data_IF_024240464404
#
_entry.id   IF_024240464404
#
_cell.length_a   1.000
_cell.length_b   1.000
_cell.length_c   1.000
_cell.angle_alpha   90.00
_cell.angle_beta   90.00
_cell.angle_gamma   90.00
#
_symmetry.space_group_name_H-M   'P 1'
#
loop_
_entity.id
_entity.type
_entity.pdbx_description
1 polymer ?
#
# COMPACT_ATOMS: atom_id res chain seq x y z
N UNK A 1 -4.74 22.80 0.37
CA UNK A 1 -4.97 21.76 -0.41
C UNK A 1 -6.29 21.21 -0.82
N UNK A 2 -5.94 20.72 -1.88
CA UNK A 2 -7.62 20.29 -2.86
C UNK A 2 -8.22 19.58 -1.82
N UNK A 3 -9.44 19.43 -1.54
CA UNK A 3 -10.04 18.64 -1.29
C UNK A 3 -11.33 18.40 -2.72
N UNK A 4 -11.37 16.61 -2.56
CA UNK A 4 -12.27 15.96 -2.94
C UNK A 4 -13.59 16.26 -2.06
N UNK A 5 -14.83 16.66 -3.13
CA UNK A 5 -16.33 16.99 -2.65
C UNK A 5 -16.36 15.77 -1.72
N UNK A 6 -17.52 15.52 -0.61
CA UNK A 6 -17.96 14.74 0.06
C UNK A 6 -19.11 13.93 -0.73
N UNK A 7 -19.06 12.42 -0.46
CA UNK A 7 -19.92 11.64 -1.43
C UNK A 7 -20.91 10.69 -0.68
N UNK A 8 -22.32 11.07 -1.49
CA UNK A 8 -22.97 9.87 -1.48
C UNK A 8 -22.85 8.96 -2.54
N UNK A 9 -23.42 7.58 -3.09
CA UNK A 9 -23.22 7.02 -1.86
C UNK A 9 -21.41 6.39 -0.97
N UNK A 10 -21.72 5.98 0.07
CA UNK A 10 -20.61 5.65 0.54
C UNK A 10 -19.81 4.74 0.37
N UNK A 11 -18.95 4.11 0.61
CA UNK A 11 -18.14 2.85 0.00
C UNK A 11 -18.76 1.54 0.67
N UNK A 12 -19.39 0.59 0.08
CA UNK A 12 -19.54 -0.67 0.65
C UNK A 12 -18.89 -1.87 0.30
N UNK A 13 -18.86 -2.97 0.99
CA UNK A 13 -18.23 -4.62 1.01
C UNK A 13 -17.70 -5.21 0.03
N UNK A 14 -18.72 -4.48 -1.62
CA UNK A 14 -18.16 -4.29 -3.21
C UNK A 14 -17.48 -3.96 -3.67
N UNK A 15 -17.06 -2.76 -2.97
CA UNK A 15 -15.91 -1.15 -3.49
C UNK A 15 -14.80 -1.96 -2.59
N UNK A 16 -14.56 -3.20 -1.82
CA UNK A 16 -13.54 -3.65 -1.72
C UNK A 16 -12.89 -4.73 -2.78
N UNK A 17 -14.02 -5.50 -3.17
CA UNK A 17 -14.42 -6.87 -3.76
C UNK A 17 -14.85 -6.34 -5.32
N UNK A 18 -14.44 -5.66 -6.14
CA UNK A 18 -14.74 -5.55 -7.40
C UNK A 18 -15.37 -7.04 -8.25
N UNK A 19 -16.65 -7.28 -8.45
CA UNK A 19 -17.03 -8.58 -9.12
C UNK A 19 -16.08 -8.63 -10.16
N UNK A 20 -15.29 -10.16 -10.63
CA UNK A 20 -14.44 -10.57 -11.44
C UNK A 20 -12.99 -10.34 -10.65
N UNK A 21 -12.75 -9.39 -9.62
CA UNK A 21 -11.00 -9.76 -8.52
C UNK A 21 -10.89 -11.06 -8.28
N UNK A 22 -12.01 -11.94 -8.21
CA UNK A 22 -11.63 -13.32 -7.71
C UNK A 22 -11.56 -14.22 -8.95
N UNK A 23 -11.86 -13.56 -10.01
CA UNK A 23 -12.28 -15.17 -10.91
C UNK A 23 -11.92 -14.29 -12.44
N UNK A 24 -10.63 -13.26 -12.58
CA UNK A 24 -10.15 -12.90 -13.98
C UNK A 24 -8.73 -13.45 -13.88
N UNK A 25 -8.06 -14.46 -13.91
CA UNK A 25 -7.08 -15.33 -13.48
C UNK A 25 -5.97 -14.77 -14.17
N UNK A 26 -6.30 -14.32 -15.43
CA UNK A 26 -5.03 -13.47 -16.39
C UNK A 26 -4.45 -12.05 -16.09
N UNK A 27 -6.06 -11.01 -15.62
CA UNK A 27 -5.21 -10.06 -15.69
C UNK A 27 -6.58 -9.61 -14.86
N UNK A 28 -5.80 -9.99 -13.36
CA UNK A 28 -6.21 -9.13 -12.47
C UNK A 28 -6.88 -7.75 -12.01
N UNK A 29 -5.80 -6.73 -12.05
CA UNK A 29 -6.16 -5.16 -12.19
C UNK A 29 -7.00 -4.60 -13.57
N UNK A 30 -7.60 -5.63 -14.21
CA UNK A 30 -9.16 -5.19 -15.17
C UNK A 30 -9.77 -4.97 -14.62
N UNK A 31 -10.22 -5.08 -13.47
CA UNK A 31 -10.86 -4.99 -12.58
C UNK A 31 -11.67 -3.49 -11.79
N UNK A 32 -10.02 -2.79 -12.13
CA UNK A 32 -9.71 -1.68 -11.36
C UNK A 32 -9.69 -0.54 -12.39
N UNK A 33 -10.01 0.72 -11.69
CA UNK A 33 -9.21 1.68 -12.47
C UNK A 33 -8.03 2.50 -12.33
N UNK A 34 -6.72 2.31 -13.13
CA UNK A 34 -5.86 2.86 -12.69
C UNK A 34 -5.56 4.10 -12.92
N UNK A 35 -4.93 5.02 -12.08
CA UNK A 35 -4.05 6.35 -11.83
C UNK A 35 -2.96 6.19 -12.08
N UNK A 36 -2.15 7.33 -13.52
CA UNK A 36 -0.85 7.77 -12.85
C UNK A 36 -0.81 8.39 -11.50
N UNK A 37 -0.07 8.20 -11.07
CA UNK A 37 0.98 9.03 -9.97
C UNK A 37 2.28 9.54 -9.99
N UNK A 38 2.57 10.52 -10.41
CA UNK A 38 4.10 10.95 -10.30
C UNK A 38 4.27 11.88 -9.13
N UNK A 39 5.91 12.33 -9.41
CA UNK A 39 6.27 13.33 -8.40
C UNK A 39 5.73 12.80 -6.52
N UNK A 40 5.59 11.44 -6.26
CA UNK A 40 4.95 10.98 -5.20
C UNK A 40 6.41 11.17 -3.82
N UNK A 41 6.79 12.27 -2.86
CA UNK A 41 7.51 12.19 -2.32
C UNK A 41 7.59 10.81 -1.03
N UNK A 42 8.51 10.13 -0.78
CA UNK A 42 8.64 9.10 0.22
C UNK A 42 9.97 8.65 0.27
N UNK A 43 10.23 9.01 1.63
CA UNK A 43 11.64 9.00 1.93
C UNK A 43 12.09 7.06 1.95
N UNK A 44 11.54 6.27 2.36
CA UNK A 44 11.62 5.19 2.37
C UNK A 44 10.70 3.75 1.19
N UNK A 45 11.45 3.72 0.03
CA UNK A 45 10.58 2.74 -0.75
C UNK A 45 9.25 1.51 -0.21
N UNK A 46 9.78 1.20 0.64
CA UNK A 46 9.18 0.26 1.28
C UNK A 46 7.94 0.61 1.91
N UNK A 47 7.61 1.89 2.80
CA UNK A 47 6.47 2.60 3.11
C UNK A 47 5.81 3.38 2.02
N UNK A 48 6.37 3.14 0.33
CA UNK A 48 5.72 4.20 -0.48
C UNK A 48 4.25 3.51 -1.13
N UNK A 49 3.62 2.11 -1.05
CA UNK A 49 2.48 1.94 -0.57
C UNK A 49 1.85 2.12 -0.12
N UNK A 50 1.84 1.96 0.98
CA UNK A 50 1.21 2.47 2.38
C UNK A 50 0.81 4.20 2.37
N UNK A 51 1.58 5.05 2.03
CA UNK A 51 1.75 6.52 2.00
C UNK A 51 0.65 7.02 0.66
N UNK A 52 0.92 6.37 0.32
CA UNK A 52 0.00 6.41 -1.51
C UNK A 52 -1.45 5.91 -0.92
N UNK A 53 -1.57 5.12 -0.17
CA UNK A 53 -3.15 4.81 0.20
C UNK A 53 -3.60 5.44 1.15
N UNK A 54 -2.44 6.00 2.40
CA UNK A 54 -3.02 6.58 2.93
C UNK A 54 -3.30 8.37 2.77
N UNK A 55 -2.90 8.84 1.68
CA UNK A 55 -2.55 9.72 0.78
C UNK A 55 -4.21 10.33 0.45
N UNK A 56 -4.78 9.08 -0.39
CA UNK A 56 -6.12 8.76 -0.81
C UNK A 56 -7.15 8.95 -0.03
N UNK A 57 -6.86 8.45 1.17
CA UNK A 57 -7.99 8.00 1.76
C UNK A 57 -8.00 8.90 2.84
N UNK A 58 -7.11 9.78 3.12
CA UNK A 58 -7.35 11.26 3.75
C UNK A 58 -8.08 12.45 2.68
N UNK A 59 -7.86 12.24 1.39
CA UNK A 59 -8.88 13.03 0.69
C UNK A 59 -10.09 12.19 0.17
N UNK A 60 -10.25 10.71 0.87
CA UNK A 60 -11.85 10.69 0.52
C UNK A 60 -11.94 9.37 -0.32
N UNK A 61 -10.58 9.08 -1.00
CA UNK A 61 -10.61 7.93 -2.15
C UNK A 61 -9.95 7.12 -1.66
N UNK A 62 -10.58 6.08 -1.70
CA UNK A 62 -10.08 4.30 -2.01
C UNK A 62 -9.40 3.74 -2.95
N UNK A 63 -7.91 4.17 -2.45
CA UNK A 63 -7.09 3.22 -3.50
C UNK A 63 -6.96 2.17 -3.20
N UNK A 64 -7.07 0.80 -3.84
CA UNK A 64 -7.12 -0.27 -3.27
C UNK A 64 -5.56 -1.07 -3.27
N UNK A 65 -5.05 -0.70 -4.44
CA UNK A 65 -3.61 -1.45 -4.97
C UNK A 65 -2.73 0.17 -5.61
N UNK A 66 -1.53 -0.42 -5.11
CA UNK A 66 0.15 0.72 -5.85
C UNK A 66 0.76 -0.52 -6.58
N UNK A 67 0.93 0.27 -7.75
CA UNK A 67 1.84 -0.64 -8.45
C UNK A 67 3.25 0.64 -9.02
N UNK A 68 4.48 -0.54 -8.01
CA UNK A 68 5.93 0.96 -8.41
C UNK A 68 6.89 -0.27 -9.08
N UNK A 69 7.14 0.32 -10.72
CA UNK A 69 8.12 -0.13 -11.17
C UNK A 69 9.16 -0.86 -10.49
N UNK A 70 9.51 -1.97 -11.21
CA UNK A 70 10.67 -2.59 -10.84
C UNK A 70 11.82 -1.89 -10.65
N UNK A 71 12.91 -2.24 -10.12
CA UNK A 71 14.20 -1.66 -10.12
C UNK A 71 14.79 -1.95 -11.71
N UNK A 72 14.50 -3.08 -12.15
CA UNK A 72 15.59 -3.68 -13.02
C UNK A 72 15.06 -3.19 -15.14
N UNK A 73 13.77 -2.56 -14.45
CA UNK A 73 13.15 -2.42 -15.96
C UNK A 73 12.43 -0.85 -15.82
N UNK A 74 13.13 -0.30 -14.72
CA UNK A 74 12.78 1.46 -15.05
C UNK A 74 14.24 2.03 -15.07
N UNK A 75 14.04 2.77 -16.04
CA UNK A 75 15.26 3.63 -16.76
C UNK A 75 15.31 5.39 -15.77
N UNK A 76 14.51 5.12 -15.09
CA UNK A 76 14.51 6.54 -14.28
C UNK A 76 14.60 5.98 -12.31
N UNK A 77 14.88 5.06 -12.38
CA UNK A 77 15.09 4.30 -11.04
C UNK A 77 16.00 5.06 -10.22
N UNK A 78 17.61 5.33 -10.69
CA UNK A 78 18.64 6.05 -10.08
C UNK A 78 18.34 7.61 -9.86
N UNK A 79 17.01 8.04 -10.40
CA UNK A 79 16.70 9.52 -10.25
C UNK A 79 15.70 9.22 -9.27
N UNK A 80 14.41 8.55 -8.96
CA UNK A 80 13.89 8.19 -8.48
C UNK A 80 14.12 7.75 -6.95
N UNK A 81 15.14 7.00 -6.60
CA UNK A 81 16.31 6.92 -5.44
C UNK A 81 16.51 7.86 -4.93
N UNK A 82 16.99 8.60 -5.42
CA UNK A 82 18.48 10.00 -5.22
C UNK A 82 17.32 10.99 -4.58
N UNK A 83 16.07 11.83 -5.29
CA UNK A 83 15.08 12.32 -5.12
C UNK A 83 14.05 12.09 -4.36
N UNK A 84 13.86 10.87 -4.18
CA UNK A 84 12.70 9.91 -3.48
C UNK A 84 11.45 10.33 -4.00
N UNK A 85 11.40 10.75 -5.27
CA UNK A 85 10.35 11.05 -5.54
C UNK A 85 9.83 10.00 -6.71
N UNK A 86 8.71 9.40 -6.27
CA UNK A 86 8.37 7.85 -6.64
C UNK A 86 7.00 8.09 -7.74
N UNK A 87 7.23 7.66 -8.31
CA UNK A 87 5.78 7.10 -9.80
C UNK A 87 5.27 5.93 -9.40
N UNK A 88 4.10 5.60 -9.86
CA UNK A 88 3.56 4.55 -9.63
C UNK A 88 1.61 4.72 -10.45
N UNK A 89 1.25 3.27 -10.53
CA UNK A 89 0.12 3.18 -10.87
C UNK A 89 -0.67 2.81 -9.65
N UNK A 90 -2.27 3.76 -9.52
CA UNK A 90 -2.93 3.50 -8.61
C UNK A 90 -3.95 3.22 -8.67
N UNK A 91 -4.93 1.94 -8.52
CA UNK A 91 -5.93 1.26 -8.95
C UNK A 91 -6.87 1.92 -7.83
N UNK A 92 -7.93 2.26 -8.75
CA UNK A 92 -9.20 2.55 -7.45
C UNK A 92 -10.01 2.09 -7.87
N UNK A 93 -11.54 1.10 -7.23
CA UNK A 93 -12.33 0.06 -7.02
C UNK A 93 -13.43 1.02 -7.49
N UNK A 94 -13.39 2.15 -8.18
CA UNK A 94 -14.24 2.87 -8.66
C UNK A 94 -14.07 3.75 -9.71
N UNK A 95 -14.75 3.75 -11.30
CA UNK A 95 -14.25 4.84 -11.70
C UNK A 95 -14.43 6.09 -11.09
N UNK A 96 -15.59 6.57 -11.03
CA UNK A 96 -15.90 8.08 -10.01
C UNK A 96 -14.32 8.32 -9.22
N UNK A 97 -14.03 7.40 -8.42
CA UNK A 97 -12.58 7.56 -7.58
C UNK A 97 -11.17 8.22 -8.56
N UNK A 98 -11.36 7.05 -9.45
CA UNK A 98 -10.44 7.16 -10.38
C UNK A 98 -10.40 9.05 -10.78
N UNK A 99 -11.51 9.23 -11.41
CA UNK A 99 -12.22 10.45 -11.98
C UNK A 99 -11.64 11.51 -11.59
N UNK A 100 -12.16 11.71 -10.09
CA UNK A 100 -12.05 12.78 -8.92
C UNK A 100 -10.44 12.54 -8.06
N UNK A 101 -9.56 11.84 -8.61
CA UNK A 101 -8.24 11.89 -8.29
C UNK A 101 -7.48 12.26 -9.48
N UNK A 102 -7.88 12.53 -10.85
CA UNK A 102 -7.62 13.08 -11.99
C UNK A 102 -7.56 14.82 -11.99
N UNK A 103 -9.07 14.80 -11.53
CA UNK A 103 -10.28 16.15 -11.44
C UNK A 103 -9.23 17.07 -10.60
N UNK A 104 -9.31 16.88 -9.30
CA UNK A 104 -8.96 17.02 -8.08
C UNK A 104 -8.37 17.32 -7.50
N UNK A 105 -6.90 15.85 -7.77
CA UNK A 105 -5.55 16.01 -7.01
C UNK A 105 -4.53 16.42 -7.61
N UNK A 106 -4.85 16.14 -9.19
CA UNK A 106 -3.60 16.95 -10.16
C UNK A 106 -3.37 18.29 -9.59
N UNK A 107 -1.49 18.41 -9.68
CA UNK A 107 -0.84 19.25 -8.90
C UNK A 107 -1.59 19.96 -7.47
N UNK A 108 -1.97 18.80 -6.75
CA UNK A 108 -2.11 19.38 -5.18
C UNK A 108 -0.74 18.77 -4.82
N UNK A 109 -0.48 19.75 -3.36
CA UNK A 109 0.66 19.81 -2.89
C UNK A 109 1.09 19.15 -1.79
N UNK A 110 2.35 17.92 -1.80
CA UNK A 110 2.46 16.65 -1.25
C UNK A 110 3.50 17.31 -0.46
N UNK A 111 3.94 17.44 0.91
CA UNK A 111 5.49 17.40 1.29
C UNK A 111 6.24 18.83 0.25
N UNK A 112 5.58 19.56 -0.05
CA UNK A 112 6.51 20.71 -0.80
C UNK A 112 6.30 20.07 -2.50
N UNK A 113 6.11 19.03 -2.79
CA UNK A 113 5.90 18.61 -4.27
C UNK A 113 4.77 18.61 -4.82
N UNK A 114 4.10 19.54 -6.38
CA UNK A 114 3.15 19.25 -7.31
C UNK A 114 3.04 17.78 -7.38
N UNK A 115 1.91 17.48 -7.16
CA UNK A 115 1.63 15.86 -7.49
C UNK A 115 0.91 16.12 -9.41
N UNK A 116 1.56 15.01 -10.21
CA UNK A 116 1.35 14.78 -11.68
C UNK A 116 -0.47 13.64 -11.58
N UNK A 117 -1.11 13.87 -11.64
CA UNK A 117 -2.07 13.20 -11.66
C UNK A 117 -3.12 12.87 -12.93
N UNK A 118 -2.84 11.48 -13.37
CA UNK A 118 -3.42 11.21 -14.93
C UNK A 118 -3.67 9.66 -15.04
N UNK A 119 -5.06 9.89 -15.87
CA UNK A 119 -5.37 8.40 -15.90
C UNK A 119 -4.11 7.53 -16.31
N UNK A 120 -4.42 6.10 -15.96
CA UNK A 120 -4.16 5.32 -15.79
C UNK A 120 -3.86 4.36 -16.99
N UNK A 121 -4.30 4.38 -18.39
CA UNK A 121 -4.75 3.42 -19.72
C UNK A 121 -4.43 4.59 -20.48
N UNK A 122 -4.83 5.83 -20.69
CA UNK A 122 -4.97 6.60 -21.56
C UNK A 122 -3.55 7.56 -21.26
N UNK A 123 -3.20 7.86 -22.22
CA UNK A 123 -1.67 8.65 -22.74
C UNK A 123 -1.28 10.04 -22.70
N UNK A 124 -1.21 11.11 -21.69
CA UNK A 124 -1.82 12.40 -22.03
C UNK A 124 -0.69 12.67 -22.37
N UNK A 125 -0.74 13.77 -23.82
CA UNK A 125 0.55 14.47 -23.97
C UNK A 125 0.29 15.99 -23.70
N UNK A 126 1.59 16.63 -23.85
CA UNK A 126 1.94 17.72 -23.98
C UNK A 126 1.81 18.80 -25.25
N UNK A 127 0.83 19.87 -24.65
CA UNK A 127 0.39 20.68 -26.05
C UNK A 127 1.44 21.76 -26.46
N UNK A 128 2.02 21.32 -27.67
CA UNK A 128 2.97 22.45 -28.01
C UNK A 128 2.88 23.93 -28.58
N UNK A 129 1.47 23.96 -28.43
CA UNK A 129 1.47 25.64 -28.10
C UNK A 129 1.56 26.26 -26.67
N UNK A 130 1.86 24.72 -25.92
CA UNK A 130 1.31 26.01 -24.61
C UNK A 130 2.83 25.10 -23.56
N UNK A 131 3.82 24.54 -24.57
CA UNK A 131 4.67 24.07 -23.64
C UNK A 131 5.94 24.25 -23.97
N UNK A 132 6.71 24.40 -23.19
CA UNK A 132 8.34 24.55 -22.99
C UNK A 132 8.96 23.86 -22.38
N UNK A 133 10.33 23.23 -23.05
CA UNK A 133 11.44 22.76 -22.42
C UNK A 133 12.45 24.00 -21.60
N UNK A 134 12.89 23.79 -20.34
CA UNK A 134 13.87 24.50 -20.30
C UNK A 134 15.15 24.32 -20.23
N UNK A 135 16.24 24.88 -21.08
CA UNK A 135 17.36 24.49 -21.79
C UNK A 135 18.24 25.08 -20.86
N UNK A 136 19.48 24.02 -20.59
CA UNK A 136 20.09 24.41 -19.57
C UNK A 136 20.22 24.53 -18.35
N UNK A 137 21.51 24.69 -17.44
CA UNK A 137 21.01 24.81 -16.06
C UNK A 137 20.25 26.01 -15.66
N UNK A 138 19.17 26.04 -15.20
CA UNK A 138 19.06 27.44 -14.08
C UNK A 138 19.79 27.90 -13.10
N UNK A 139 19.66 29.54 -12.34
CA UNK A 139 20.64 29.58 -11.41
C UNK A 139 20.05 29.12 -10.27
N UNK A 140 21.20 28.86 -9.26
CA UNK A 140 21.07 27.88 -7.69
C UNK A 140 19.92 26.64 -8.43
N UNK A 141 19.73 26.11 -9.68
CA UNK A 141 18.95 24.40 -9.89
C UNK A 141 20.22 24.31 -10.12
N UNK A 142 20.49 23.10 -9.45
CA UNK A 142 21.55 21.71 -10.02
C UNK A 142 20.89 20.64 -11.44
N UNK A 143 21.75 20.23 -11.88
CA UNK A 143 20.93 19.58 -13.10
C UNK A 143 20.15 18.45 -12.98
N UNK A 144 20.78 17.76 -11.91
CA UNK A 144 20.14 16.68 -11.49
C UNK A 144 18.67 17.14 -10.31
N UNK A 145 18.50 17.91 -10.32
CA UNK A 145 17.47 18.26 -9.32
C UNK A 145 15.93 18.07 -9.76
N UNK A 146 14.94 17.83 -8.25
CA UNK A 146 13.75 17.63 -9.00
C UNK A 146 13.01 18.77 -9.61
N UNK A 147 11.78 18.05 -10.46
CA UNK A 147 11.13 18.81 -11.48
C UNK A 147 10.41 20.24 -11.12
N UNK A 148 10.18 20.12 -9.41
CA UNK A 148 9.41 20.89 -8.47
C UNK A 148 10.70 22.29 -8.32
N UNK A 149 11.98 22.08 -8.32
CA UNK A 149 12.68 23.11 -8.14
C UNK A 149 13.04 24.06 -9.78
N UNK A 150 12.93 23.13 -10.55
CA UNK A 150 12.62 24.20 -11.86
C UNK A 150 11.30 24.69 -12.19
N UNK A 151 9.90 24.29 -11.37
CA UNK A 151 8.86 25.01 -11.32
C UNK A 151 9.11 26.00 -10.54
N UNK A 152 9.90 25.76 -9.28
CA UNK A 152 9.63 27.05 -8.22
C UNK A 152 10.55 27.97 -8.70
N UNK A 153 11.83 27.91 -9.71
CA UNK A 153 12.40 29.06 -9.84
C UNK A 153 11.57 30.09 -11.10
N UNK A 154 11.33 28.88 -12.23
CA UNK A 154 10.28 29.55 -12.96
C UNK A 154 8.80 30.12 -12.48
N UNK A 155 8.52 29.76 -11.95
CA UNK A 155 7.12 30.22 -11.18
C UNK A 155 7.81 31.88 -10.28
N UNK A 156 8.90 31.60 -9.76
CA UNK A 156 9.48 33.20 -9.24
C UNK A 156 9.43 33.86 -10.14
N UNK A 157 10.27 33.55 -10.87
CA UNK A 157 11.06 34.89 -12.10
C UNK A 157 9.77 35.18 -13.10
N UNK A 158 8.71 34.22 -13.49
CA UNK A 158 7.81 34.39 -14.21
C UNK A 158 6.68 34.93 -13.92
N UNK A 159 5.89 34.78 -12.35
CA UNK A 159 4.65 34.75 -11.44
C UNK A 159 3.89 34.53 -12.51
N UNK A 160 3.84 33.11 -13.47
CA UNK A 160 2.81 32.75 -13.94
C UNK A 160 2.65 31.24 -13.27
N UNK A 161 1.02 30.84 -13.57
CA UNK A 161 0.57 29.51 -13.57
C UNK A 161 1.57 28.79 -14.25
N UNK A 162 1.62 27.58 -13.83
CA UNK A 162 1.83 26.50 -14.69
C UNK A 162 0.93 25.18 -14.48
N UNK A 163 0.39 24.55 -15.87
CA UNK A 163 -0.54 23.79 -15.39
C UNK A 163 0.17 22.12 -15.12
N UNK A 164 1.21 21.90 -15.73
CA UNK A 164 2.15 20.84 -15.36
C UNK A 164 3.91 20.64 -15.56
N UNK A 165 4.21 20.31 -15.11
CA UNK A 165 5.83 20.42 -14.72
C UNK A 165 6.01 18.68 -14.66
N UNK A 166 6.94 18.12 -15.99
CA UNK A 166 7.24 16.91 -16.02
C UNK A 166 8.33 16.61 -16.27
N UNK A 167 9.22 15.66 -15.71
CA UNK A 167 10.69 15.36 -16.28
C UNK A 167 10.93 13.68 -16.01
N UNK A 168 10.57 13.52 -17.96
CA UNK A 168 10.46 12.03 -18.15
C UNK A 168 11.45 11.53 -19.08
N UNK A 169 12.68 12.16 -19.30
CA UNK A 169 13.73 11.89 -19.44
C UNK A 169 15.00 12.75 -18.40
N UNK A 170 16.37 12.30 -17.81
CA UNK A 170 17.04 12.90 -16.82
C UNK A 170 17.00 14.56 -17.00
N UNK A 171 17.69 14.47 -18.89
CA UNK A 171 17.98 16.20 -18.80
C UNK A 171 17.30 16.75 -19.80
N UNK A 172 15.79 16.79 -19.63
CA UNK A 172 14.87 17.05 -20.09
C UNK A 172 13.41 17.26 -18.99
N UNK A 173 13.47 19.03 -18.92
CA UNK A 173 12.27 19.19 -17.31
C UNK A 173 11.32 19.96 -18.71
N UNK A 174 10.14 19.40 -18.61
CA UNK A 174 9.24 20.32 -19.98
C UNK A 174 7.73 21.11 -18.66
N UNK A 175 7.43 22.13 -19.49
CA UNK A 175 6.50 22.76 -18.60
C UNK A 175 5.62 23.43 -19.34
N UNK A 176 4.18 23.01 -18.57
CA UNK A 176 3.49 23.67 -19.34
C UNK A 176 2.33 24.70 -19.05
N UNK A 177 2.32 25.68 -19.81
CA UNK A 177 1.47 27.39 -19.11
C UNK A 177 0.06 26.59 -19.64
N UNK A 178 -1.02 27.67 -19.01
CA UNK A 178 -2.54 26.77 -19.21
C UNK A 178 -3.02 27.64 -20.36
N UNK A 179 -2.56 28.39 -21.18
CA UNK A 179 -2.56 29.18 -22.34
C UNK A 179 -1.41 29.13 -23.07
N UNK A 180 -1.22 29.64 -24.02
CA UNK A 180 -0.30 29.92 -25.33
C UNK A 180 -0.15 31.31 -25.09
N UNK A 181 -0.65 32.38 -24.39
CA UNK A 181 -0.55 33.75 -24.42
C UNK A 181 -0.08 33.74 -22.95
N UNK A 182 0.30 33.02 -21.62
CA UNK A 182 0.73 32.74 -20.88
C UNK A 182 1.94 32.27 -21.37
N UNK A 183 2.15 31.16 -21.93
CA UNK A 183 3.74 30.29 -22.87
C UNK A 183 4.14 31.52 -23.23
N UNK A 184 3.97 32.59 -24.19
CA UNK A 184 4.54 33.51 -25.05
C UNK A 184 5.01 34.87 -23.60
N UNK A 185 4.15 34.50 -22.95
CA UNK A 185 4.60 35.92 -22.46
C UNK A 185 5.76 35.27 -21.14
N UNK A 186 5.49 34.21 -20.53
CA UNK A 186 6.18 33.42 -19.70
C UNK A 186 7.77 33.34 -19.90
N UNK A 187 8.03 33.23 -21.72
CA UNK A 187 8.75 32.90 -23.10
C UNK A 187 9.64 34.02 -22.33
N UNK A 188 9.03 35.22 -22.88
CA UNK A 188 9.72 36.68 -22.75
C UNK A 188 10.38 37.01 -21.48
N UNK A 189 9.31 36.71 -20.13
CA UNK A 189 9.72 37.16 -19.21
C UNK A 189 11.13 36.36 -18.72
N UNK A 190 11.01 35.00 -18.70
CA UNK A 190 12.43 34.24 -18.52
C UNK A 190 13.54 34.75 -19.49
N UNK A 191 13.57 35.06 -20.32
CA UNK A 191 14.53 35.53 -20.98
C UNK A 191 14.88 36.46 -20.63
N UNK A 192 14.04 37.82 -20.30
CA UNK A 192 14.48 39.16 -19.80
C UNK A 192 15.64 38.46 -18.13
N UNK A 193 15.46 37.49 -17.39
CA UNK A 193 16.10 36.89 -16.52
C UNK A 193 17.11 35.82 -17.14
N UNK A 194 17.50 35.72 -18.26
CA UNK A 194 18.63 35.20 -18.27
C UNK A 194 18.42 33.64 -18.62
N UNK A 195 17.20 33.32 -18.35
CA UNK A 195 16.59 31.53 -18.18
C UNK A 195 16.10 31.87 -19.79
N UNK A 196 16.53 30.38 -20.03
CA UNK A 196 16.29 30.04 -21.55
C UNK A 196 15.07 28.87 -21.69
N UNK A 197 14.08 28.95 -22.02
CA UNK A 197 12.67 28.31 -22.78
C UNK A 197 12.72 28.17 -23.75
N UNK A 198 12.79 26.77 -24.35
CA UNK A 198 12.22 26.34 -25.71
C UNK A 198 10.63 25.66 -26.29
N UNK A 199 10.21 26.53 -27.17
CA UNK A 199 9.02 25.44 -27.63
C UNK A 199 9.26 23.82 -28.32
N UNK A 200 8.72 23.35 -27.59
CA UNK A 200 8.31 22.02 -28.13
C UNK A 200 8.29 21.93 -29.31
N UNK A 201 8.30 20.91 -30.52
CA UNK A 201 8.21 20.68 -31.76
C UNK A 201 7.09 19.70 -31.92
N UNK A 202 7.25 18.70 -31.16
CA UNK A 202 6.88 17.05 -30.58
C UNK A 202 6.17 16.77 -29.96
N UNK A 203 5.01 16.01 -29.85
CA UNK A 203 3.95 15.72 -28.99
C UNK A 203 4.89 14.82 -27.82
N UNK A 204 4.59 14.67 -26.77
CA UNK A 204 5.70 13.97 -25.39
C UNK A 204 4.85 13.93 -24.13
N UNK A 205 4.66 12.76 -24.09
CA UNK A 205 4.23 12.02 -22.83
C UNK A 205 3.97 13.05 -21.49
N UNK A 206 3.09 13.14 -20.68
CA UNK A 206 3.31 14.09 -19.44
C UNK A 206 3.58 12.84 -18.99
N UNK A 207 2.72 11.74 -18.97
CA UNK A 207 3.27 10.18 -17.88
C UNK A 207 4.33 9.37 -18.63
N UNK A 208 5.05 8.72 -17.27
CA UNK A 208 6.34 7.81 -17.79
C UNK A 208 5.92 6.51 -18.30
N UNK A 209 4.67 6.49 -18.01
CA UNK A 209 4.23 4.86 -18.29
C UNK A 209 2.87 5.33 -17.88
N UNK A 210 2.11 3.93 -18.91
CA UNK A 210 0.56 3.66 -18.40
C UNK A 210 0.91 1.99 -18.46
N UNK A 211 -0.63 1.76 -17.83
CA UNK A 211 -1.05 0.65 -17.77
C UNK A 211 -0.16 -0.47 -18.81
N UNK A 212 -0.71 -0.42 -20.30
CA UNK A 212 0.09 -0.67 -21.64
C UNK A 212 1.22 -0.98 -21.44
N UNK A 213 2.11 -0.25 -21.20
CA UNK A 213 3.73 -0.38 -21.23
C UNK A 213 4.15 -1.15 -19.86
N UNK A 214 3.46 -1.39 -18.80
CA UNK A 214 4.00 -2.77 -17.77
C UNK A 214 3.38 -3.38 -18.04
N UNK A 215 2.30 -3.79 -18.50
CA UNK A 215 1.13 -4.96 -18.39
C UNK A 215 1.71 -6.15 -17.66
N UNK A 216 3.15 -6.44 -18.47
CA UNK A 216 3.56 -7.60 -18.47
C UNK A 216 4.19 -7.75 -17.16
N UNK A 217 5.30 -6.38 -16.57
CA UNK A 217 5.46 -6.19 -15.14
C UNK A 217 4.50 -6.70 -14.11
N UNK A 218 3.02 -6.24 -14.46
CA UNK A 218 2.00 -6.00 -14.07
C UNK A 218 1.91 -7.87 -13.61
N UNK A 219 1.42 -8.55 -14.48
CA UNK A 219 1.39 -9.92 -14.91
C UNK A 219 1.96 -10.89 -13.94
N UNK A 220 3.74 -10.28 -14.02
CA UNK A 220 4.54 -11.52 -13.18
C UNK A 220 4.78 -10.97 -11.98
N UNK A 221 3.70 -9.87 -11.24
CA UNK A 221 3.34 -9.72 -9.83
C UNK A 221 2.52 -10.54 -9.15
N UNK A 222 2.97 -11.71 -8.13
CA UNK A 222 2.35 -12.33 -7.20
C UNK A 222 1.29 -11.26 -6.25
N UNK A 223 1.52 -9.73 -5.99
CA UNK A 223 1.19 -8.88 -5.33
C UNK A 223 -0.08 -8.45 -5.73
N UNK A 224 -0.88 -8.98 -6.83
CA UNK A 224 -2.03 -8.47 -7.52
C UNK A 224 -3.00 -9.20 -6.75
N UNK A 225 -2.94 -11.07 -6.15
CA UNK A 225 -4.02 -11.55 -5.57
C UNK A 225 -4.06 -11.01 -3.59
N UNK A 226 -2.60 -10.51 -3.25
CA UNK A 226 -2.60 -10.77 -1.37
C UNK A 226 -3.36 -9.80 -1.06
N UNK A 227 -2.83 -8.35 -1.52
CA UNK A 227 -2.25 -6.94 -0.78
C UNK A 227 -4.18 -6.51 -0.56
N UNK A 228 -4.36 -6.60 1.19
CA UNK A 228 -5.75 -5.57 0.74
C UNK A 228 -5.30 -4.09 1.33
N UNK A 229 -6.21 -3.09 1.01
CA UNK A 229 -5.89 -1.81 1.55
C UNK A 229 -5.56 -1.70 3.00
N UNK A 230 -5.00 -1.06 3.19
CA UNK A 230 -3.81 -1.21 4.35
C UNK A 230 -5.11 -0.74 5.59
N UNK A 231 -5.15 -1.29 7.37
CA UNK A 231 -6.08 -1.01 7.97
C UNK A 231 -6.44 0.44 8.25
N UNK A 232 -5.30 1.21 8.45
CA UNK A 232 -5.23 2.86 8.14
C UNK A 232 -5.86 3.89 7.05
N UNK A 233 -5.71 3.09 6.45
CA UNK A 233 -6.87 3.34 4.93
C UNK A 233 -8.19 3.48 5.39
N UNK A 234 -8.55 2.56 5.83
CA UNK A 234 -9.92 1.82 6.04
C UNK A 234 -10.31 3.20 7.50
N UNK A 235 -9.37 2.98 8.37
CA UNK A 235 -9.77 3.99 9.39
C UNK A 235 -10.09 5.00 9.54
N UNK A 236 -8.94 5.70 8.24
CA UNK A 236 -9.53 7.36 7.88
C UNK A 236 -10.66 7.33 6.92
N UNK A 237 -11.04 6.59 6.21
CA UNK A 237 -12.74 6.59 5.38
C UNK A 237 -13.80 6.39 6.34
N UNK A 238 -13.34 5.58 7.69
CA UNK A 238 -14.49 5.23 8.61
C UNK A 238 -14.40 6.71 9.33
N UNK A 239 -13.44 7.76 9.62
CA UNK A 239 -13.57 8.83 10.49
C UNK A 239 -14.01 10.07 9.53
N UNK A 240 -14.15 9.89 8.36
CA UNK A 240 -14.57 11.01 7.43
C UNK A 240 -16.89 10.28 7.04
N UNK A 241 -16.90 9.41 7.81
CA UNK A 241 -17.99 8.72 7.60
C UNK A 241 -18.39 8.23 5.98
N UNK A 242 -17.59 8.08 5.36
CA UNK A 242 -17.51 7.54 4.00
C UNK A 242 -17.09 5.79 3.56
N UNK A 243 -17.68 5.65 4.70
CA UNK A 243 -17.73 3.61 4.49
C UNK A 243 -19.39 3.49 4.94
N UNK A 244 -20.26 2.24 4.46
CA UNK A 244 -21.60 2.38 4.75
C UNK A 244 -21.49 1.12 6.48
N UNK A 245 -22.30 1.33 7.14
CA UNK A 245 -22.77 -0.08 8.03
C UNK A 245 -22.20 -1.53 7.97
N UNK A 246 -22.86 -1.65 6.57
CA UNK A 246 -22.45 -2.89 5.57
C UNK A 246 -20.65 -2.98 5.54
N UNK A 247 -19.95 -2.08 5.54
CA UNK A 247 -18.74 -1.92 4.82
C UNK A 247 -18.05 -2.62 6.58
N UNK A 248 -18.75 -2.08 7.70
CA UNK A 248 -18.04 -2.62 8.60
C UNK A 248 -17.73 -3.71 8.84
N UNK A 249 -19.68 -4.46 8.60
CA UNK A 249 -19.90 -5.86 8.48
C UNK A 249 -19.21 -6.75 7.75
N UNK A 250 -18.65 -5.93 6.14
CA UNK A 250 -17.61 -6.72 5.22
C UNK A 250 -16.31 -6.83 5.81
N UNK A 251 -15.74 -5.78 6.49
CA UNK A 251 -14.08 -6.07 7.31
C UNK A 251 -14.53 -7.10 8.14
N UNK A 252 -15.68 -7.18 8.81
CA UNK A 252 -16.27 -8.63 9.72
C UNK A 252 -16.27 -9.58 9.42
N UNK A 253 -16.67 -9.84 7.99
CA UNK A 253 -17.00 -10.84 6.84
C UNK A 253 -15.92 -11.47 5.92
N UNK A 254 -14.47 -10.72 6.08
CA UNK A 254 -13.50 -11.19 5.63
C UNK A 254 -12.48 -11.93 7.10
N UNK A 255 -12.96 -12.01 8.23
CA UNK A 255 -13.00 -13.37 9.24
C UNK A 255 -14.69 -13.88 9.61
N UNK A 256 -14.32 -14.68 10.02
CA UNK A 256 -16.13 -15.09 10.44
C UNK A 256 -16.40 -14.17 10.97
N UNK A 257 -17.81 -13.85 10.77
CA UNK A 257 -18.68 -13.17 11.85
C UNK A 257 -18.34 -13.70 13.44
N UNK A 258 -18.48 -12.72 14.14
CA UNK A 258 -18.03 -12.99 15.72
C UNK A 258 -20.09 -13.46 15.80
N UNK A 259 -20.13 -14.69 16.52
CA UNK A 259 -21.02 -15.47 16.99
C UNK A 259 -20.62 -15.51 18.23
N UNK A 260 -20.59 -14.42 19.06
CA UNK A 260 -20.78 -14.85 20.61
C UNK A 260 -19.09 -15.38 21.06
N UNK A 261 -18.40 -14.65 21.58
CA UNK A 261 -17.62 -14.54 22.22
C UNK A 261 -18.11 -13.90 23.50
N UNK A 262 -18.28 -14.26 24.79
CA UNK A 262 -17.99 -13.92 26.31
C UNK A 262 -16.57 -13.05 26.39
N UNK A 263 -16.28 -11.99 27.23
CA UNK A 263 -15.39 -10.99 27.31
C UNK A 263 -13.89 -12.16 27.29
N UNK A 264 -13.06 -11.80 26.52
CA UNK A 264 -11.78 -12.68 25.89
C UNK A 264 -11.07 -12.13 27.66
N UNK A 265 -10.77 -13.12 28.17
CA UNK A 265 -10.32 -13.82 29.71
C UNK A 265 -9.03 -13.38 29.62
N UNK A 266 -8.71 -12.26 30.07
CA UNK A 266 -7.35 -11.48 30.40
C UNK A 266 -6.19 -12.38 30.94
N UNK A 267 -6.64 -13.58 31.42
CA UNK A 267 -5.84 -14.71 32.00
C UNK A 267 -4.87 -15.41 31.12
N UNK A 268 -6.29 -16.14 29.90
CA UNK A 268 -5.67 -16.36 28.80
C UNK A 268 -4.66 -15.98 28.01
N UNK A 269 -4.29 -14.65 28.09
CA UNK A 269 -3.67 -13.97 26.88
C UNK A 269 -2.17 -13.94 27.91
N UNK A 270 -2.54 -13.82 29.36
CA UNK A 270 -0.90 -13.91 30.19
C UNK A 270 -0.14 -15.61 30.09
N UNK A 271 -1.35 -16.65 29.73
CA UNK A 271 -0.88 -18.11 30.09
C UNK A 271 -0.20 -18.46 28.26
N UNK A 272 -0.89 -17.92 27.51
CA UNK A 272 -0.06 -17.46 26.18
C UNK A 272 1.45 -16.58 26.15
N UNK A 273 1.41 -15.70 26.89
CA UNK A 273 2.73 -14.73 27.21
C UNK A 273 3.66 -15.87 27.11
N UNK A 274 3.15 -16.65 28.79
CA UNK A 274 4.01 -17.45 29.43
C UNK A 274 4.42 -18.65 28.49
N UNK A 275 3.64 -19.57 27.54
CA UNK A 275 3.73 -20.26 26.67
C UNK A 275 4.79 -19.64 25.32
N UNK A 276 5.05 -18.82 25.09
CA UNK A 276 6.01 -17.85 24.30
C UNK A 276 7.34 -17.48 24.73
N UNK A 277 7.60 -17.45 26.21
CA UNK A 277 8.44 -17.10 26.94
C UNK A 277 9.21 -18.69 27.29
N UNK A 278 8.37 -19.27 27.66
CA UNK A 278 8.89 -20.93 27.50
C UNK A 278 9.56 -21.30 26.58
N UNK A 279 9.06 -21.29 25.24
CA UNK A 279 9.68 -21.81 24.08
C UNK A 279 10.37 -21.06 23.57
N UNK A 280 10.70 -19.54 24.05
CA UNK A 280 12.02 -18.62 23.65
C UNK A 280 13.10 -19.05 24.52
N UNK A 281 12.68 -19.67 25.61
CA UNK A 281 13.83 -19.84 26.62
C UNK A 281 14.51 -21.23 26.17
N UNK A 282 13.40 -22.22 26.34
CA UNK A 282 13.59 -23.61 25.52
C UNK A 282 14.91 -23.41 24.21
N UNK A 283 14.46 -22.98 23.13
CA UNK A 283 14.78 -22.54 22.08
C UNK A 283 16.45 -21.93 22.64
N UNK A 284 16.76 -20.94 23.51
CA UNK A 284 18.05 -20.58 23.88
C UNK A 284 18.98 -21.50 24.14
N UNK A 285 18.12 -22.32 25.19
CA UNK A 285 19.06 -23.45 25.54
C UNK A 285 19.78 -24.20 24.86
N UNK A 286 18.67 -24.50 23.82
CA UNK A 286 18.91 -25.34 22.78
C UNK A 286 19.45 -25.42 21.67
N UNK A 287 19.83 -23.30 21.57
CA UNK A 287 21.11 -22.77 20.48
C UNK A 287 19.88 -23.20 19.28
N UNK A 288 18.35 -23.06 19.32
CA UNK A 288 17.78 -23.37 18.39
C UNK A 288 17.36 -21.88 17.41
N UNK A 289 16.94 -21.83 16.18
CA UNK A 289 16.54 -20.40 15.52
C UNK A 289 15.21 -20.53 15.72
N UNK A 290 14.90 -19.26 16.44
CA UNK A 290 13.73 -18.45 16.87
C UNK A 290 13.06 -18.08 15.17
N UNK A 291 13.75 -17.84 14.37
CA UNK A 291 13.43 -17.28 12.80
C UNK A 291 12.73 -18.66 12.29
N UNK A 292 13.68 -19.50 12.08
CA UNK A 292 12.91 -20.93 11.76
C UNK A 292 11.79 -21.39 12.48
N UNK A 293 11.61 -21.30 13.43
CA UNK A 293 10.16 -21.35 14.89
C UNK A 293 9.09 -20.52 14.21
N UNK A 294 9.47 -19.31 14.04
CA UNK A 294 8.07 -18.39 13.31
C UNK A 294 7.72 -18.84 11.78
N UNK A 295 8.95 -19.19 10.83
CA UNK A 295 8.57 -19.84 10.12
C UNK A 295 7.79 -21.30 9.69
N UNK A 296 8.14 -22.18 10.28
CA UNK A 296 7.10 -23.30 10.66
C UNK A 296 5.74 -22.90 11.60
N UNK A 297 6.16 -21.83 12.33
CA UNK A 297 4.56 -21.92 13.36
C UNK A 297 4.01 -20.50 13.56
N UNK A 298 3.57 -19.91 12.27
CA UNK A 298 3.74 -18.39 12.04
C UNK A 298 2.50 -17.84 12.88
N UNK A 299 1.19 -19.07 12.88
CA UNK A 299 0.16 -18.68 14.03
C UNK A 299 0.52 -19.65 15.35
N UNK A 300 1.83 -19.97 15.87
CA UNK A 300 1.32 -20.65 17.16
C UNK A 300 1.16 -19.24 18.36
N UNK A 301 0.91 -18.25 18.29
CA UNK A 301 0.31 -17.51 19.59
C UNK A 301 -1.38 -17.73 19.15
N UNK A 302 -1.59 -17.88 18.28
CA UNK A 302 -3.37 -17.89 17.69
C UNK A 302 -3.66 -19.22 17.70
N UNK A 303 -2.82 -20.51 18.02
CA UNK A 303 -2.83 -21.67 17.98
C UNK A 303 -3.61 -21.91 19.80
N UNK A 304 -1.88 -20.91 20.20
CA UNK A 304 -2.31 -21.39 21.88
C UNK A 304 -3.39 -20.65 22.45
N UNK A 305 -4.26 -19.40 22.00
CA UNK A 305 -5.09 -18.83 22.60
C UNK A 305 -6.45 -19.91 21.80
N UNK A 306 -6.49 -20.43 20.57
CA UNK A 306 -7.88 -21.15 20.22
C UNK A 306 -7.70 -22.14 21.42
N UNK A 307 -6.21 -23.29 21.83
CA UNK A 307 -6.84 -24.27 22.89
C UNK A 307 -7.09 -23.76 23.78
N UNK A 308 -6.65 -22.88 24.24
CA UNK A 308 -7.42 -22.18 25.68
C UNK A 308 -8.91 -21.48 25.74
N UNK A 309 -9.43 -21.41 24.77
CA UNK A 309 -10.40 -21.08 24.38
C UNK A 309 -11.45 -22.44 24.28
N UNK A 310 -10.96 -22.95 23.11
CA UNK A 310 -11.55 -23.84 23.20
C UNK A 310 -12.24 -25.28 24.36
N UNK A 311 -10.81 -25.06 25.26
CA UNK A 311 -11.20 -25.52 26.57
C UNK A 311 -12.17 -25.14 27.51
N UNK A 312 -12.85 -23.79 27.47
CA UNK A 312 -13.70 -23.17 28.50
C UNK A 312 -15.52 -23.30 27.04
N UNK A 313 -15.19 -24.16 25.90
CA UNK A 313 -16.82 -24.36 25.70
C UNK A 313 -16.59 -23.06 24.40
N UNK A 314 -15.22 -22.40 23.79
CA UNK A 314 -15.58 -21.96 22.19
C UNK A 314 -15.57 -22.39 21.25
N UNK A 315 -16.58 -22.41 20.78
CA UNK A 315 -17.12 -22.84 19.46
C UNK A 315 -16.27 -22.51 18.40
N UNK A 316 -15.73 -21.21 17.90
CA UNK A 316 -14.97 -20.49 17.18
C UNK A 316 -13.80 -21.02 17.06
N UNK A 317 -13.02 -21.12 18.52
CA UNK A 317 -11.47 -22.07 18.94
C UNK A 317 -11.60 -23.07 18.38
N UNK A 318 -12.59 -24.17 18.48
CA UNK A 318 -12.55 -25.41 18.35
C UNK A 318 -12.75 -25.56 16.42
N UNK A 319 -13.70 -24.60 16.14
CA UNK A 319 -13.71 -24.78 14.43
C UNK A 319 -11.89 -23.81 13.84
N UNK A 320 -11.88 -23.20 14.45
CA UNK A 320 -10.36 -22.79 14.12
C UNK A 320 -9.28 -24.68 14.05
N UNK A 321 -9.15 -24.56 15.38
CA UNK A 321 -8.08 -25.57 15.32
C UNK A 321 -8.44 -27.00 14.64
N UNK A 322 -9.96 -27.67 14.01
CA UNK A 322 -10.37 -28.20 13.12
C UNK A 322 -9.60 -27.53 11.97
N UNK A 323 -9.55 -26.90 11.16
CA UNK A 323 -9.06 -26.35 10.19
C UNK A 323 -7.89 -25.63 9.94
N UNK A 324 -6.88 -25.85 11.49
CA UNK A 324 -5.84 -25.23 11.12
C UNK A 324 -4.67 -26.53 10.73
N UNK A 325 -3.88 -26.54 9.73
CA UNK A 325 -2.96 -26.98 9.45
C UNK A 325 -1.86 -25.73 9.49
N UNK A 326 -0.80 -26.25 10.57
CA UNK A 326 0.47 -25.77 10.48
C UNK A 326 1.26 -25.93 9.07
N UNK A 327 2.27 -25.35 8.61
CA UNK A 327 3.05 -25.36 7.21
C UNK A 327 3.89 -26.49 7.52
N UNK A 328 4.31 -27.05 8.89
CA UNK A 328 5.45 -28.39 8.69
C UNK A 328 4.69 -30.03 8.27
N UNK A 329 3.33 -29.55 8.99
CA UNK A 329 2.65 -30.41 8.84
C UNK A 329 1.75 -31.06 6.84
N UNK A 330 2.37 -30.10 5.83
CA UNK A 330 2.11 -30.76 4.55
C UNK A 330 3.28 -31.10 4.63
N UNK A 331 4.44 -31.28 4.98
CA UNK A 331 5.85 -31.92 4.56
C UNK A 331 5.75 -33.40 5.40
N UNK A 332 4.50 -34.18 5.59
CA UNK A 332 4.47 -35.48 6.37
C UNK A 332 6.14 -36.11 5.86
N UNK A 333 6.42 -36.43 7.14
CA UNK A 333 7.79 -37.07 7.40
C UNK A 333 8.88 -37.09 6.56
N UNK A 334 9.00 -35.80 6.28
CA UNK A 334 10.02 -35.51 5.35
C UNK A 334 10.99 -33.99 6.34
N UNK A 335 10.49 -34.06 7.36
CA UNK A 335 11.34 -32.76 8.57
C UNK A 335 13.17 -33.39 8.71
N UNK A 336 14.05 -32.93 8.47
CA UNK A 336 14.91 -33.15 8.87
C UNK A 336 15.27 -32.92 10.14
N UNK A 337 16.17 -33.47 11.05
CA UNK A 337 16.61 -33.68 12.59
C UNK A 337 16.28 -32.57 13.61
N UNK A 338 16.88 -31.30 12.27
CA UNK A 338 16.78 -30.04 12.69
C UNK A 338 15.75 -29.21 12.71
N UNK A 339 14.84 -29.57 11.70
CA UNK A 339 13.07 -29.34 12.03
C UNK A 339 12.49 -30.02 13.09
N UNK A 340 13.11 -31.24 13.19
CA UNK A 340 12.48 -31.91 14.11
C UNK A 340 12.38 -31.27 15.66
N UNK A 341 13.68 -30.75 16.21
CA UNK A 341 13.79 -30.06 17.06
C UNK A 341 12.75 -28.82 17.29
N UNK A 342 12.58 -28.16 16.39
CA UNK A 342 11.44 -27.04 16.03
C UNK A 342 10.28 -27.46 16.68
N UNK A 343 9.77 -28.98 16.44
CA UNK A 343 8.50 -29.24 16.51
C UNK A 343 8.20 -29.40 17.71
N UNK A 344 9.10 -30.48 18.77
CA UNK A 344 9.56 -30.46 19.75
C UNK A 344 9.88 -29.27 20.68
N UNK A 345 9.94 -28.01 20.24
CA UNK A 345 10.63 -26.96 20.77
C UNK A 345 8.79 -26.28 21.05
N UNK A 346 7.91 -26.38 19.54
CA UNK A 346 6.76 -26.03 19.68
C UNK A 346 5.51 -26.59 20.96
N UNK A 347 5.97 -28.06 21.18
CA UNK A 347 5.20 -28.96 21.87
C UNK A 347 5.56 -28.56 23.38
N UNK A 348 6.49 -27.81 24.27
CA UNK A 348 7.15 -27.29 25.05
C UNK A 348 6.08 -25.77 25.56
N UNK A 349 5.86 -25.32 24.70
CA UNK A 349 4.28 -24.47 23.92
C UNK A 349 2.90 -25.10 24.61
N UNK A 350 2.27 -26.13 23.97
CA UNK A 350 1.46 -26.67 24.03
C UNK A 350 1.39 -27.64 25.05
N UNK A 351 2.39 -28.15 26.11
CA UNK A 351 2.27 -28.65 27.36
C UNK A 351 2.22 -27.80 28.13
N UNK A 352 3.04 -26.38 28.24
CA UNK A 352 2.18 -25.23 29.24
C UNK A 352 0.67 -24.77 28.72
N UNK A 353 0.12 -24.64 28.07
CA UNK A 353 -1.14 -25.04 27.99
C UNK A 353 -2.44 -25.47 28.18
N UNK A 354 -1.47 -26.97 28.16
CA UNK A 354 -2.72 -28.29 28.02
C UNK A 354 -2.66 -28.48 29.82
N UNK A 355 -0.84 -27.98 30.91
CA UNK A 355 -0.68 -27.87 32.04
C UNK A 355 -2.04 -26.73 32.34
N UNK A 356 -2.29 -25.51 31.87
CA UNK A 356 -3.12 -24.76 32.44
C UNK A 356 -4.57 -24.94 32.09
N UNK A 357 -5.21 -26.12 31.49
CA UNK A 357 -6.31 -27.04 31.19
C UNK A 357 -6.58 -27.74 32.14
N UNK A 358 -5.68 -28.41 32.31
CA UNK A 358 -5.83 -29.01 33.32
C UNK A 358 -5.93 -29.02 34.96
N UNK A 359 -5.20 -27.69 34.89
CA UNK A 359 -5.25 -26.97 36.24
C UNK A 359 -6.85 -26.46 36.71
N UNK A 360 -7.32 -25.99 35.62
CA UNK A 360 -8.90 -25.43 35.58
C UNK A 360 -9.53 -26.85 35.79
N UNK A 361 -9.15 -27.77 35.15
CA UNK A 361 -10.25 -28.84 35.16
C UNK A 361 -9.99 -29.12 36.67
N UNK A 362 -9.09 -29.38 37.37
CA UNK A 362 -9.06 -29.71 38.58
C UNK A 362 -9.66 -29.12 39.84
N UNK A 363 -9.24 -27.65 39.30
CA UNK A 363 -10.27 -27.00 40.15
C UNK A 363 -11.53 -26.77 40.18
N UNK A 364 -12.23 -27.01 39.33
CA UNK A 364 -13.98 -27.05 39.29
C UNK A 364 -14.12 -28.31 39.70
N UNK A 365 -13.64 -29.31 39.89
CA UNK A 365 -13.75 -30.70 40.11
C UNK A 365 -14.11 -30.55 42.08
N UNK A 366 -13.14 -30.18 42.54
CA UNK A 366 -13.18 -29.50 43.79
C UNK A 366 -14.27 -28.67 44.28
N UNK A 367 -14.93 -28.00 43.59
CA UNK A 367 -15.92 -26.95 44.32
C UNK A 367 -17.35 -27.26 43.63
N UNK A 368 -17.81 -29.14 43.99
CA UNK A 368 -18.47 -29.63 43.49
C UNK A 368 -18.76 -30.88 44.76
N UNK A 369 -17.59 -30.81 45.17
CA UNK A 369 -17.72 -31.97 46.80
C UNK A 369 -17.85 -30.71 48.07
#
# INVERSE_FOLDING_TARGET
>A
MAKVPPRNPKYSAVDLWPPGSKGNVDFPPAAFFPVYLGNFLCQQQGELVSRVQQYFAAKGLLARMVFVRSAQNDAFRNYQDRTKLYDCLVYFTRELDALDAVKYLHRDKYHGHRLNIFPGRDRHYFSPNETVEVIGQLPGVCGDAPAQMYEDEIRKSCQLPLACVARNVPDQVLLEFRSRKEKETGVRIAYGKGIRLMSITTQIAKQRFIEADIGQEIRKRKQFVENLPHLHVVWKLVARNLVTPSFHQALKKGKPAPSGTLPRNPANHDHVIQAMKRVMAVAAQRQLDIGLYRAMFPNAYKQFMAILQASIGDKEAVGFLQSYVAPWQFRQNQLNPWEWMHVQLHNEGLDHIHSVIRQRQANHSTSWN
#
